data_IF_853631014850
#
_entry.id   IF_853631014850
#
_cell.length_a   1.000
_cell.length_b   1.000
_cell.length_c   1.000
_cell.angle_alpha   90.00
_cell.angle_beta   90.00
_cell.angle_gamma   90.00
#
_symmetry.space_group_name_H-M   'P 1'
#
loop_
_entity.id
_entity.type
_entity.pdbx_description
1 polymer ?
#
# COMPACT_ATOMS: atom_id res chain seq x y z
N UNK A 1 -9.62 16.30 0.37
CA UNK A 1 -11.26 15.90 0.25
C UNK A 1 -11.28 15.35 1.49
N UNK A 2 -12.04 15.15 2.71
CA UNK A 2 -12.58 14.71 3.83
C UNK A 2 -13.98 14.54 3.39
N UNK A 3 -14.92 14.39 2.62
CA UNK A 3 -16.09 13.94 3.06
C UNK A 3 -16.21 12.30 3.15
N UNK A 4 -16.11 11.96 4.00
CA UNK A 4 -16.36 10.28 5.13
C UNK A 4 -16.29 9.57 3.81
N UNK A 5 -14.78 8.77 3.90
CA UNK A 5 -15.07 7.96 3.30
C UNK A 5 -15.09 6.67 4.61
N UNK A 6 -15.92 5.86 5.25
CA UNK A 6 -15.73 5.17 6.17
C UNK A 6 -15.27 3.87 5.95
N UNK A 7 -14.05 4.43 6.05
CA UNK A 7 -12.79 2.76 6.32
C UNK A 7 -12.60 1.84 7.27
N UNK A 8 -13.47 1.08 6.62
CA UNK A 8 -13.83 -0.50 7.81
C UNK A 8 -12.10 -1.09 8.88
N UNK A 9 -12.46 -1.68 9.59
CA UNK A 9 -10.86 -2.40 10.01
C UNK A 9 -10.28 -2.81 9.38
N UNK A 10 -11.03 -3.36 7.96
CA UNK A 10 -10.89 -4.47 7.19
C UNK A 10 -9.71 -3.77 5.99
N UNK A 11 -10.46 -2.44 5.78
CA UNK A 11 -9.62 -1.63 4.68
C UNK A 11 -8.84 -1.38 5.47
N UNK A 12 -8.40 -1.16 6.75
CA UNK A 12 -7.04 -0.69 6.93
C UNK A 12 -6.04 -1.91 7.36
N UNK A 13 -6.36 -2.77 7.42
CA UNK A 13 -5.32 -4.36 7.58
C UNK A 13 -5.25 -4.13 6.16
N UNK A 14 -5.86 -4.05 4.69
CA UNK A 14 -5.58 -4.53 3.75
C UNK A 14 -5.32 -3.41 3.06
N UNK A 15 -4.83 -1.84 3.65
CA UNK A 15 -3.78 -0.81 3.43
C UNK A 15 -2.55 -1.45 4.02
N UNK A 16 -2.11 -1.35 5.15
CA UNK A 16 -1.15 -1.84 5.62
C UNK A 16 -0.29 -2.66 5.40
N UNK A 17 -1.30 -4.40 4.54
CA UNK A 17 -0.73 -5.27 4.51
C UNK A 17 -0.29 -5.26 3.22
N UNK A 18 -0.91 -4.33 2.43
CA UNK A 18 -0.76 -4.26 0.65
C UNK A 18 -0.08 -3.28 0.93
N UNK A 19 1.00 -2.32 1.44
CA UNK A 19 1.68 -1.92 1.59
C UNK A 19 2.89 -2.61 1.89
N UNK A 20 2.91 -3.63 2.71
CA UNK A 20 4.12 -3.84 3.50
C UNK A 20 4.23 -5.52 2.73
N UNK A 21 3.36 -5.80 1.47
CA UNK A 21 3.87 -6.42 0.37
C UNK A 21 4.71 -6.03 -0.78
N UNK A 22 4.26 -4.80 -0.92
CA UNK A 22 5.37 -3.97 -1.35
C UNK A 22 6.71 -3.77 -1.04
N UNK A 23 7.07 -3.31 0.10
CA UNK A 23 7.86 -2.86 0.81
C UNK A 23 8.98 -4.55 1.04
N UNK A 24 7.91 -5.63 0.97
CA UNK A 24 9.34 -7.08 1.25
C UNK A 24 8.97 -7.49 -0.35
N UNK A 25 8.71 -6.91 -1.51
CA UNK A 25 9.39 -7.12 -2.70
C UNK A 25 10.38 -5.77 -3.27
N UNK A 26 10.95 -5.04 -2.77
CA UNK A 26 11.92 -4.49 -2.35
C UNK A 26 12.52 -5.19 -1.72
N UNK A 27 13.49 -5.77 -2.14
CA UNK A 27 14.88 -6.94 -1.38
C UNK A 27 15.95 -6.50 0.00
N UNK A 28 15.46 -5.40 0.09
CA UNK A 28 16.22 -4.43 1.35
C UNK A 28 14.98 -3.45 1.40
N UNK A 29 14.77 -3.63 2.87
CA UNK A 29 13.90 -2.27 3.78
C UNK A 29 14.93 -1.50 4.08
N UNK A 30 14.38 -0.12 3.48
CA UNK A 30 15.11 0.75 3.38
C UNK A 30 14.76 1.66 4.83
N UNK A 31 15.31 2.74 5.68
CA UNK A 31 15.03 3.57 6.35
C UNK A 31 13.66 4.41 5.96
N UNK A 32 13.24 4.60 5.11
CA UNK A 32 12.15 5.37 3.96
C UNK A 32 11.09 4.33 4.29
N UNK A 33 11.46 3.23 4.30
CA UNK A 33 10.07 1.84 3.87
C UNK A 33 9.74 1.90 5.53
N UNK A 34 10.49 1.99 6.60
CA UNK A 34 10.82 1.35 7.71
C UNK A 34 9.53 3.14 8.25
N UNK A 35 9.87 4.21 8.19
CA UNK A 35 9.10 5.38 8.27
C UNK A 35 7.71 5.67 7.80
N UNK A 36 7.59 5.31 6.26
CA UNK A 36 7.00 5.27 5.88
C UNK A 36 5.24 4.12 6.82
N UNK A 37 5.81 3.02 6.73
CA UNK A 37 5.12 2.08 7.39
C UNK A 37 4.16 2.73 8.41
N UNK A 38 5.66 3.31 9.68
CA UNK A 38 5.33 3.96 10.60
C UNK A 38 4.15 4.85 10.06
N UNK A 39 4.23 5.90 9.37
CA UNK A 39 3.35 6.81 9.29
C UNK A 39 2.34 6.26 8.64
N UNK A 40 1.95 5.34 7.89
CA UNK A 40 0.76 4.55 7.42
C UNK A 40 0.48 3.62 8.33
N UNK A 41 0.63 3.10 9.09
CA UNK A 41 0.32 2.21 10.27
C UNK A 41 -0.24 3.23 11.71
N UNK A 42 0.32 4.42 11.90
CA UNK A 42 -0.38 5.48 12.75
C UNK A 42 -1.83 6.31 11.85
N UNK A 43 -1.32 6.40 11.28
CA UNK A 43 -2.61 6.73 10.10
C UNK A 43 -3.88 5.81 10.32
N UNK A 44 -3.79 4.81 10.09
CA UNK A 44 -4.70 3.70 10.46
C UNK A 44 -5.32 3.23 11.31
N UNK A 45 -4.46 3.65 12.85
CA UNK A 45 -4.63 3.85 14.28
C UNK A 45 -3.89 1.76 14.66
N UNK A 46 -3.11 1.45 13.73
CA UNK A 46 -1.97 0.52 14.20
C UNK A 46 -1.27 1.16 15.65
N UNK A 47 -0.94 0.37 16.10
CA UNK A 47 0.58 0.63 17.43
C UNK A 47 1.43 0.80 16.75
N UNK A 48 2.41 1.36 17.20
CA UNK A 48 3.56 1.76 16.50
C UNK A 48 4.73 0.37 16.99
N UNK A 49 4.45 -0.42 18.07
CA UNK A 49 5.29 -1.65 18.40
C UNK A 49 4.99 -3.03 17.41
N UNK A 50 3.63 -2.59 16.88
CA UNK A 50 2.82 -3.80 15.61
C UNK A 50 3.72 -3.32 14.49
N UNK A 51 3.78 -2.07 14.10
CA UNK A 51 4.54 -1.94 12.67
C UNK A 51 5.74 -2.50 13.16
N UNK A 52 6.27 -2.20 14.08
CA UNK A 52 7.92 -2.35 14.09
C UNK A 52 8.34 -4.00 14.00
N UNK A 53 7.50 -4.97 14.57
CA UNK A 53 6.80 -6.23 14.64
C UNK A 53 7.17 -6.46 13.43
N UNK A 54 6.00 -6.05 12.72
CA UNK A 54 5.55 -6.51 11.03
C UNK A 54 6.79 -6.21 10.24
N UNK A 55 7.77 -5.31 10.68
CA UNK A 55 8.21 -4.80 9.58
C UNK A 55 9.87 -5.89 10.14
N UNK A 56 10.04 -5.89 11.29
CA UNK A 56 11.38 -7.10 11.16
C UNK A 56 11.39 -8.50 11.11
N UNK A 57 9.96 -8.71 11.09
CA UNK A 57 9.80 -10.06 10.58
C UNK A 57 9.18 -10.01 9.20
N UNK A 58 8.98 -8.96 8.42
CA UNK A 58 8.69 -8.81 7.25
C UNK A 58 9.21 -9.98 6.15
N UNK A 59 10.38 -10.05 6.17
CA UNK A 59 11.03 -10.91 4.84
C UNK A 59 11.17 -12.79 5.25
N UNK A 60 10.91 -12.56 6.35
CA UNK A 60 10.74 -13.98 7.11
C UNK A 60 8.80 -14.50 6.89
N UNK A 61 8.07 -13.68 7.27
CA UNK A 61 6.43 -14.01 7.16
C UNK A 61 6.16 -14.67 6.41
N UNK A 62 6.08 -15.95 6.20
CA UNK A 62 5.42 -16.53 5.01
C UNK A 62 3.49 -16.61 5.47
N UNK A 63 3.06 -16.17 6.55
CA UNK A 63 1.29 -15.60 6.77
C UNK A 63 1.12 -14.65 6.57
N UNK A 64 2.06 -13.55 5.46
CA UNK A 64 1.35 -12.43 4.92
C UNK A 64 1.47 -12.35 3.69
N UNK A 65 -0.36 -12.65 3.35
CA UNK A 65 -0.45 -13.27 1.88
C UNK A 65 -0.35 -11.89 0.89
N UNK A 66 0.52 -12.59 -0.13
CA UNK A 66 1.06 -11.49 -1.17
C UNK A 66 0.15 -11.03 -2.31
N UNK A 67 -1.25 -12.07 -2.31
CA UNK A 67 -2.47 -11.75 -3.40
C UNK A 67 -2.48 -10.03 -2.96
N UNK A 68 -3.20 -9.44 -4.22
CA UNK A 68 -3.86 -7.67 -4.57
C UNK A 68 -4.57 -7.92 -3.50
N UNK A 69 -4.46 -6.81 -2.81
CA UNK A 69 -5.90 -6.05 -1.86
C UNK A 69 -7.19 -5.96 -2.29
N UNK A 70 -7.93 -6.73 -1.27
CA UNK A 70 -9.10 -6.29 -2.22
C UNK A 70 -10.94 -5.51 -0.59
N UNK A 71 -10.24 -4.06 -0.90
CA UNK A 71 -10.96 -3.13 -0.23
C UNK A 71 -12.44 -3.41 -0.53
N UNK A 72 -13.01 -2.89 0.33
CA UNK A 72 -14.65 -2.86 0.75
C UNK A 72 -15.61 -2.56 -0.63
N UNK A 73 -15.01 -1.27 -0.86
CA UNK A 73 -15.35 -0.24 -1.89
C UNK A 73 -14.56 0.84 -2.72
N UNK A 74 -14.64 0.60 -4.23
CA UNK A 74 -13.50 0.71 -4.83
C UNK A 74 -13.16 2.38 -5.02
N UNK A 75 -13.48 3.14 -4.39
CA UNK A 75 -13.08 4.84 -4.23
C UNK A 75 -11.83 4.43 -2.65
N UNK A 76 -11.94 3.56 -1.97
CA UNK A 76 -11.03 2.84 -1.17
C UNK A 76 -9.77 2.31 -1.86
N UNK A 77 -9.91 1.79 -2.58
CA UNK A 77 -9.10 0.89 -3.22
C UNK A 77 -8.06 2.21 -4.48
N UNK A 78 -9.00 2.74 -5.33
CA UNK A 78 -8.27 4.43 -5.48
C UNK A 78 -7.68 5.04 -4.74
N UNK A 79 -7.95 4.94 -4.06
CA UNK A 79 -7.08 6.10 -3.03
C UNK A 79 -5.64 5.23 -2.47
N UNK A 80 -6.01 4.02 -2.20
CA UNK A 80 -4.44 3.03 -1.61
C UNK A 80 -3.99 3.17 -2.80
N UNK A 81 -4.42 3.09 -3.93
CA UNK A 81 -3.30 3.01 -5.58
C UNK A 81 -2.71 3.79 -5.63
N UNK A 82 -3.74 5.28 -5.83
CA UNK A 82 -2.86 6.78 -5.96
C UNK A 82 -1.91 6.97 -4.64
N UNK A 83 -1.75 6.84 -3.64
CA UNK A 83 -1.33 7.72 -2.05
C UNK A 83 0.10 6.34 -2.78
N UNK A 84 -0.17 4.87 -2.59
CA UNK A 84 0.93 4.15 -2.56
C UNK A 84 1.52 4.22 -3.73
N UNK A 85 1.64 4.60 -5.08
CA UNK A 85 2.28 4.77 -6.24
C UNK A 85 3.11 6.06 -6.13
N UNK A 86 1.99 7.14 -5.59
CA UNK A 86 3.22 8.13 -4.97
C UNK A 86 4.12 8.34 -4.15
N UNK A 87 3.93 7.51 -3.48
CA UNK A 87 4.79 6.81 -2.01
C UNK A 87 6.11 6.21 -2.61
N UNK A 88 5.80 5.25 -3.40
CA UNK A 88 7.11 4.29 -4.03
C UNK A 88 7.62 5.16 -4.78
N UNK A 89 7.18 5.84 -6.20
CA UNK A 89 7.45 6.96 -6.92
C UNK A 89 8.53 7.53 -6.60
N UNK A 90 8.78 8.17 -5.28
CA UNK A 90 9.40 8.95 -4.17
C UNK A 90 10.52 8.22 -4.03
N UNK A 91 10.67 6.86 -3.94
CA UNK A 91 11.64 5.96 -2.99
C UNK A 91 12.32 5.57 -4.42
N UNK A 92 11.87 4.99 -5.27
CA UNK A 92 12.62 4.60 -6.93
C UNK A 92 11.89 4.60 -7.51
N UNK A 93 12.50 4.17 -8.94
CA UNK A 93 11.74 4.20 -10.18
C UNK A 93 10.67 2.35 -9.73
N UNK A 94 9.85 2.52 -10.51
CA UNK A 94 8.80 1.27 -10.00
C UNK A 94 9.47 -0.02 -11.08
N UNK A 95 9.56 -0.45 -10.76
CA UNK A 95 9.98 -2.13 -10.71
C UNK A 95 8.98 -2.61 -11.76
N UNK A 96 8.27 -3.03 -12.82
CA UNK A 96 7.78 -4.22 -13.32
C UNK A 96 6.76 -4.82 -12.98
N UNK A 97 7.42 -5.83 -12.15
CA UNK A 97 6.65 -6.67 -11.19
C UNK A 97 5.69 -5.71 -9.88
N UNK A 98 6.29 -4.53 -9.50
CA UNK A 98 5.40 -3.79 -8.63
C UNK A 98 4.31 -2.84 -9.73
N UNK A 99 5.19 -2.70 -10.83
CA UNK A 99 3.77 -2.22 -11.83
C UNK A 99 2.19 -2.98 -12.45
N UNK A 100 3.02 -4.69 -12.36
CA UNK A 100 2.19 -5.80 -12.48
C UNK A 100 0.83 -5.55 -11.21
N UNK A 101 2.04 -5.66 -10.55
CA UNK A 101 1.08 -5.36 -8.79
C UNK A 101 -0.35 -4.53 -8.40
N UNK A 102 -0.18 -2.66 -9.25
CA UNK A 102 -0.52 -2.32 -8.95
C UNK A 102 -1.48 -2.53 -10.10
N UNK A 103 -1.64 -3.09 -11.16
CA UNK A 103 -2.69 -3.37 -12.20
C UNK A 103 -3.52 -4.49 -11.41
N UNK A 104 -2.73 -5.65 -11.56
CA UNK A 104 -3.73 -6.49 -10.80
C UNK A 104 -4.77 -6.52 -9.87
N UNK A 105 -3.98 -5.04 -8.37
CA UNK A 105 -4.74 -4.54 -7.66
C UNK A 105 -6.20 -4.05 -8.17
N UNK A 106 -5.61 -3.04 -9.44
CA UNK A 106 -6.75 -2.20 -9.73
C UNK A 106 -7.92 -3.36 -10.35
N UNK A 107 -7.47 -4.32 -11.10
CA UNK A 107 -8.08 -5.11 -11.29
C UNK A 107 -9.41 -6.06 -10.75
N UNK A 108 -8.59 -6.52 -9.59
CA UNK A 108 -9.46 -7.06 -8.01
C UNK A 108 -10.20 -5.91 -7.67
N UNK A 109 -9.55 -4.62 -7.47
CA UNK A 109 -11.25 -3.85 -7.20
C UNK A 109 -11.76 -3.20 -7.79
N UNK A 110 -12.05 -3.37 -9.68
CA UNK A 110 -12.58 -2.81 -10.33
C UNK A 110 -12.59 -1.52 -10.72
N UNK A 111 -11.72 -0.86 -10.08
CA UNK A 111 -10.76 0.85 -10.69
C UNK A 111 -9.65 0.88 -11.67
N UNK A 112 -10.01 1.70 -12.34
CA UNK A 112 -9.37 2.16 -13.82
C UNK A 112 -7.67 2.53 -13.54
N UNK A 113 -7.22 1.41 -14.10
CA UNK A 113 -5.39 1.87 -13.69
C UNK A 113 -4.71 3.01 -14.51
N UNK A 114 -5.64 3.41 -15.78
CA UNK A 114 -5.26 4.56 -16.66
C UNK A 114 -4.98 5.88 -15.30
N UNK A 115 -6.04 5.86 -14.58
CA UNK A 115 -6.17 6.46 -13.68
C UNK A 115 -4.78 6.90 -12.35
N UNK A 116 -4.27 6.19 -12.64
CA UNK A 116 -3.17 5.95 -11.28
C UNK A 116 -2.05 6.66 -12.23
N UNK A 117 -1.77 6.73 -13.15
CA UNK A 117 -0.39 7.05 -13.68
C UNK A 117 -0.68 8.75 -14.09
N UNK A 118 -2.04 8.99 -14.99
CA UNK A 118 -2.48 10.41 -14.77
C UNK A 118 -2.07 11.38 -13.35
N UNK A 119 -2.57 11.05 -12.28
CA UNK A 119 -3.25 11.62 -11.04
C UNK A 119 -1.67 11.60 -10.51
N UNK A 120 -0.74 11.22 -10.89
CA UNK A 120 0.75 11.00 -9.89
C UNK A 120 1.78 12.16 -10.65
N UNK A 121 0.92 13.21 -11.77
CA UNK A 121 1.97 14.13 -12.59
C UNK A 121 2.17 15.41 -12.14
N UNK A 122 0.46 15.82 -11.19
CA UNK A 122 0.34 16.85 -10.87
C UNK A 122 1.35 17.37 -9.19
N UNK A 123 2.07 18.39 -10.03
CA UNK A 123 3.69 18.79 -8.83
C UNK A 123 2.51 20.72 -8.85
#
# INVERSE_FOLDING_TARGET
MKQLMEITLKDRGEFLRGFLVLVKKNKEISEFDKNMTMVVGKYFGFAEDFCKEALKNLMENEYISEEPPKFSNPCIAEYFLIETYRILKQLHPLEHNEEQWFIATAERNQVNHALIKMRSVVT
#
